data_IF_448102023189
#
_entry.id   IF_448102023189
#
_cell.length_a   1.000
_cell.length_b   1.000
_cell.length_c   1.000
_cell.angle_alpha   90.00
_cell.angle_beta   90.00
_cell.angle_gamma   90.00
#
_symmetry.space_group_name_H-M   'P 1'
#
loop_
_entity.id
_entity.type
_entity.pdbx_description
1 polymer ?
#
# COMPACT_ATOMS: atom_id res chain seq x y z
N UNK A 1 8.14 3.23 20.48
CA UNK A 1 8.65 2.23 19.88
C UNK A 1 10.10 1.55 20.48
N UNK A 2 9.82 0.11 20.30
CA UNK A 2 10.86 -0.88 20.92
C UNK A 2 11.35 -0.98 19.51
N UNK A 3 12.96 -1.62 19.75
CA UNK A 3 14.04 -1.58 18.60
C UNK A 3 13.42 -2.52 17.13
N UNK A 4 12.36 -3.45 18.01
CA UNK A 4 11.70 -4.46 17.16
C UNK A 4 11.00 -3.51 16.10
N UNK A 5 9.89 -2.83 16.67
CA UNK A 5 9.29 -2.15 15.98
C UNK A 5 9.69 -1.38 15.27
N UNK A 6 10.64 -0.91 15.30
CA UNK A 6 11.29 0.30 14.62
C UNK A 6 11.83 -0.51 13.27
N UNK A 7 12.46 -1.95 13.63
CA UNK A 7 12.90 -2.63 12.41
C UNK A 7 11.82 -3.13 11.86
N UNK A 8 10.60 -3.62 12.01
CA UNK A 8 9.55 -3.55 11.41
C UNK A 8 9.38 -2.44 10.39
N UNK A 9 9.53 -1.77 10.98
CA UNK A 9 8.61 -0.49 10.03
C UNK A 9 9.68 -0.03 9.05
N UNK A 10 10.70 -0.26 9.51
CA UNK A 10 12.12 -0.01 8.22
C UNK A 10 11.65 -1.32 7.20
N UNK A 11 12.18 -2.53 7.27
CA UNK A 11 11.77 -3.38 6.52
C UNK A 11 10.25 -3.11 5.70
N UNK A 12 9.57 -2.98 6.03
CA UNK A 12 8.06 -2.62 5.44
C UNK A 12 8.19 -1.39 4.78
N UNK A 13 8.90 -0.48 5.25
CA UNK A 13 8.85 0.78 4.25
C UNK A 13 10.33 0.67 3.37
N UNK A 14 11.20 -0.27 3.68
CA UNK A 14 12.06 -0.30 2.56
C UNK A 14 11.72 -1.08 0.92
N UNK A 15 10.76 -2.41 1.95
CA UNK A 15 9.82 -3.22 0.52
C UNK A 15 9.00 -2.28 -0.04
N UNK A 16 8.20 -1.59 0.53
CA UNK A 16 7.40 -0.09 -0.26
C UNK A 16 7.92 0.08 -1.16
N UNK A 17 9.04 1.01 -1.25
CA UNK A 17 9.98 1.84 -1.87
C UNK A 17 10.49 1.10 -2.86
N UNK A 18 11.13 -0.07 -2.25
CA UNK A 18 11.45 -0.90 -3.99
C UNK A 18 10.94 -1.26 -4.76
N UNK A 19 9.25 -0.75 -4.32
CA UNK A 19 8.78 -1.33 -5.77
C UNK A 19 8.23 -0.30 -6.34
N UNK A 20 8.67 -0.42 -8.23
CA UNK A 20 8.64 0.95 -8.87
C UNK A 20 6.72 1.07 -9.33
N UNK A 21 6.39 2.04 -8.81
CA UNK A 21 5.15 2.61 -8.85
C UNK A 21 5.13 3.63 -9.30
N UNK A 22 5.82 4.54 -10.63
CA UNK A 22 6.04 5.61 -11.16
C UNK A 22 4.70 5.88 -12.20
N UNK A 23 3.92 6.89 -11.99
CA UNK A 23 3.01 7.43 -12.62
C UNK A 23 3.13 8.73 -13.14
N UNK A 24 3.14 8.58 -15.15
CA UNK A 24 2.71 8.01 -15.62
C UNK A 24 4.07 6.72 -15.96
N UNK A 25 3.67 5.77 -16.55
CA UNK A 25 2.74 4.91 -17.37
C UNK A 25 1.31 4.31 -16.32
N UNK A 26 1.80 4.12 -15.24
CA UNK A 26 1.21 3.47 -14.35
C UNK A 26 1.67 1.84 -14.21
N UNK A 27 2.28 2.07 -12.86
CA UNK A 27 2.87 0.58 -12.46
C UNK A 27 2.38 0.06 -11.13
N UNK A 28 0.84 0.70 -10.70
CA UNK A 28 0.55 0.46 -9.14
C UNK A 28 0.15 -1.02 -9.08
N UNK A 29 0.02 -1.84 -9.85
CA UNK A 29 -0.41 -3.50 -9.41
C UNK A 29 0.47 -4.01 -8.42
N UNK A 30 1.77 -3.99 -8.63
CA UNK A 30 2.74 -4.72 -8.24
C UNK A 30 2.67 -4.30 -6.36
N UNK A 31 2.73 -2.96 -6.20
CA UNK A 31 2.62 -1.68 -5.21
C UNK A 31 1.56 -2.48 -3.78
N UNK A 32 -0.02 -2.33 -5.18
CA UNK A 32 -0.99 -3.06 -4.38
C UNK A 32 -1.32 -4.24 -3.71
N UNK A 33 -0.60 -4.96 -4.86
CA UNK A 33 -0.97 -6.61 -4.05
C UNK A 33 0.25 -6.71 -2.93
N UNK A 34 1.07 -6.67 -2.97
CA UNK A 34 2.50 -6.08 -2.27
C UNK A 34 1.27 -5.66 -0.38
N UNK A 35 0.65 -4.55 -0.47
CA UNK A 35 -0.11 -4.24 0.50
C UNK A 35 -1.03 -5.10 0.90
N UNK A 36 -1.74 -5.56 0.02
CA UNK A 36 -2.95 -6.64 -0.04
C UNK A 36 -2.45 -8.01 0.68
N UNK A 37 -1.00 -8.55 0.58
CA UNK A 37 -0.22 -9.25 0.95
C UNK A 37 -0.45 -9.39 2.85
N UNK A 38 0.33 -7.64 2.91
CA UNK A 38 1.16 -7.48 4.02
C UNK A 38 -0.59 -7.54 5.15
N UNK A 39 -1.56 -6.75 4.60
CA UNK A 39 -2.52 -6.71 5.23
C UNK A 39 -2.96 -7.90 5.70
N UNK A 40 -3.80 -8.97 4.68
CA UNK A 40 -3.54 -10.06 5.19
C UNK A 40 -3.16 -11.09 5.81
N UNK A 41 -1.64 -10.73 5.75
CA UNK A 41 -0.77 -11.83 6.67
C UNK A 41 -1.05 -11.02 8.21
N UNK A 42 -1.35 -9.98 8.37
CA UNK A 42 -2.14 -9.40 9.82
C UNK A 42 -3.41 -9.73 9.68
N UNK A 43 -4.16 -10.26 8.99
CA UNK A 43 -5.70 -10.66 9.59
C UNK A 43 -6.43 -9.23 9.31
N UNK A 44 -6.13 -8.42 8.15
CA UNK A 44 -6.75 -7.67 8.06
C UNK A 44 -7.31 -7.40 6.48
N UNK A 45 -9.14 -7.64 6.55
CA UNK A 45 -9.44 -7.89 5.09
C UNK A 45 -9.37 -6.85 3.91
N UNK A 46 -8.74 -7.13 2.88
CA UNK A 46 -8.63 -6.08 2.00
C UNK A 46 -8.27 -6.71 0.49
N UNK A 47 -9.03 -5.50 -0.68
CA UNK A 47 -9.18 -6.55 -2.16
C UNK A 47 -8.40 -5.15 -2.61
N UNK A 48 -8.22 -5.87 -3.82
CA UNK A 48 -7.64 -4.81 -5.13
C UNK A 48 -8.92 -3.90 -5.76
N UNK A 49 -8.78 -2.89 -6.00
CA UNK A 49 -9.94 -1.74 -6.90
C UNK A 49 -9.14 -1.74 -8.51
N UNK A 50 -9.20 -2.41 -9.77
CA UNK A 50 -8.59 -2.42 -10.57
C UNK A 50 -9.32 -0.78 -11.03
N UNK A 51 -8.59 -0.20 -11.65
CA UNK A 51 -8.98 1.78 -12.31
C UNK A 51 -8.49 1.57 -13.76
N UNK A 52 -6.90 1.03 -14.03
CA UNK A 52 -6.79 1.01 -15.33
C UNK A 52 -6.04 -0.59 -15.81
N UNK A 53 -5.55 -0.55 -16.73
CA UNK A 53 -4.78 -1.42 -16.93
C UNK A 53 -3.18 -0.79 -16.15
N UNK A 54 -2.33 -1.70 -15.18
CA UNK A 54 -1.40 -1.80 -14.25
C UNK A 54 -1.84 -1.25 -13.66
N UNK A 55 -2.91 -0.71 -12.73
CA UNK A 55 -3.19 0.52 -12.02
C UNK A 55 -4.41 -0.05 -11.15
N UNK A 56 -4.28 -0.64 -9.91
CA UNK A 56 -5.45 -0.44 -8.99
C UNK A 56 -5.04 0.19 -7.34
N UNK A 57 -5.96 0.23 -6.82
CA UNK A 57 -6.28 0.86 -5.27
C UNK A 57 -6.42 -0.59 -4.42
N UNK A 58 -5.88 0.00 -3.40
CA UNK A 58 -6.35 -1.09 -2.33
C UNK A 58 -7.29 -0.54 -1.23
N UNK A 59 -8.29 -1.47 -0.76
CA UNK A 59 -9.56 -1.02 -0.09
C UNK A 59 -9.29 -1.79 0.95
N UNK A 60 -8.75 -1.76 2.52
CA UNK A 60 -9.22 -2.54 3.61
C UNK A 60 -10.01 -2.02 4.61
N UNK A 61 -10.38 -3.60 5.66
CA UNK A 61 -11.24 -2.88 6.72
C UNK A 61 -10.98 -3.52 7.99
N UNK A 62 -10.93 -2.99 8.95
CA UNK A 62 -11.24 -3.22 10.06
C UNK A 62 -12.21 -2.73 10.70
N UNK A 63 -13.33 -4.04 11.34
CA UNK A 63 -14.33 -3.58 11.54
C UNK A 63 -14.69 -2.73 12.99
N UNK A 64 -15.21 -1.61 13.08
CA UNK A 64 -15.44 -1.45 14.24
C UNK A 64 -16.80 -1.38 15.45
N UNK A 65 -16.89 -0.92 16.46
CA UNK A 65 -17.73 -1.49 17.02
C UNK A 65 -19.41 -0.58 17.01
N UNK A 66 -19.06 0.47 16.29
CA UNK A 66 -19.92 1.46 15.79
C UNK A 66 -20.31 2.18 14.69
N UNK A 67 -20.99 2.62 14.43
CA UNK A 67 -21.38 2.95 12.82
C UNK A 67 -20.66 4.14 12.02
N UNK A 68 -20.08 4.76 12.80
CA UNK A 68 -19.22 5.64 12.52
C UNK A 68 -17.82 5.18 11.88
N UNK A 69 -17.57 5.45 10.78
CA UNK A 69 -15.87 4.93 10.09
C UNK A 69 -15.15 6.26 10.39
N UNK A 70 -14.02 6.37 10.44
CA UNK A 70 -12.69 6.71 10.13
C UNK A 70 -11.61 6.31 8.58
N UNK A 71 -11.42 7.09 7.97
CA UNK A 71 -10.81 6.27 6.67
C UNK A 71 -9.25 6.82 6.67
N UNK A 72 -8.36 6.21 6.53
CA UNK A 72 -7.26 6.86 6.07
C UNK A 72 -6.72 6.44 5.01
N UNK A 73 -6.61 7.99 4.30
CA UNK A 73 -6.24 7.62 2.66
C UNK A 73 -5.34 8.14 1.89
N UNK A 74 -4.76 7.58 0.86
CA UNK A 74 -3.35 8.19 0.66
C UNK A 74 -3.09 7.39 -0.92
N UNK A 75 -2.27 7.59 -1.82
CA UNK A 75 -1.82 7.60 -2.85
C UNK A 75 -0.43 6.37 -3.02
N UNK A 76 -0.55 5.48 -3.93
CA UNK A 76 0.77 4.89 -3.87
C UNK A 76 1.93 4.67 -5.59
N UNK A 77 1.41 6.04 -5.75
CA UNK A 77 2.04 6.35 -7.21
C UNK A 77 3.40 7.01 -6.87
N UNK A 78 4.23 7.18 -7.47
CA UNK A 78 5.41 8.32 -7.51
C UNK A 78 5.52 8.77 -8.73
N UNK A 79 6.54 10.18 -8.84
CA UNK A 79 6.68 10.64 -9.74
C UNK A 79 7.79 10.43 -10.56
N UNK A 80 8.40 10.50 -11.67
CA UNK A 80 9.78 10.25 -12.54
C UNK A 80 10.84 11.07 -11.75
N UNK A 81 12.21 10.41 -11.23
CA UNK A 81 13.30 10.92 -11.10
C UNK A 81 13.56 11.82 -12.43
N UNK A 82 14.36 13.03 -12.25
CA UNK A 82 15.42 13.45 -13.32
C UNK A 82 16.55 12.47 -13.34
N UNK A 83 16.81 11.89 -15.02
CA UNK A 83 18.09 11.31 -15.32
C UNK A 83 18.88 12.49 -15.25
N UNK A 84 20.09 12.19 -14.52
CA UNK A 84 21.44 12.89 -14.95
C UNK A 84 22.02 13.19 -16.24
#
# INVERSE_FOLDING_TARGET
>A
MNNTEKKELNDLLRSLIQIESVNPPGNENQIADFIKKFLLKNNIHSELVPLEEGRSSVIAKIEGEEERDITFCGHIDTVRVKEE
#
